data_IF_307208610024
#
_entry.id   IF_307208610024
#
_cell.length_a   1.000
_cell.length_b   1.000
_cell.length_c   1.000
_cell.angle_alpha   90.00
_cell.angle_beta   90.00
_cell.angle_gamma   90.00
#
_symmetry.space_group_name_H-M   'P 1'
#
loop_
_entity.id
_entity.type
_entity.pdbx_description
1 polymer ?
#
# COMPACT_ATOMS: atom_id res chain seq x y z
N UNK A 1 10.45 -8.48 10.08
CA UNK A 1 11.17 -7.59 9.57
C UNK A 1 10.31 -6.38 8.72
N UNK A 2 9.95 -4.87 9.54
CA UNK A 2 8.56 -4.29 9.32
C UNK A 2 9.44 -3.89 7.87
N UNK A 3 8.50 -3.94 6.99
CA UNK A 3 9.05 -3.10 5.35
C UNK A 3 8.14 -2.09 5.57
N UNK A 4 8.66 -1.33 4.45
CA UNK A 4 8.03 -0.03 4.60
C UNK A 4 7.70 0.14 3.11
N UNK A 5 6.62 0.44 2.51
CA UNK A 5 5.86 1.02 1.42
C UNK A 5 5.77 2.02 1.19
N UNK A 6 5.78 2.41 -0.38
CA UNK A 6 4.72 3.61 -0.76
C UNK A 6 3.78 3.35 -1.45
N UNK A 7 2.41 3.51 -1.39
CA UNK A 7 1.35 2.95 -1.75
C UNK A 7 0.41 4.39 -2.51
N UNK A 8 -0.18 4.04 -4.01
CA UNK A 8 -1.61 5.60 -3.94
C UNK A 8 -2.33 4.99 -4.36
N UNK A 9 -3.94 5.13 -3.81
CA UNK A 9 -5.36 4.55 -4.01
C UNK A 9 -5.77 5.43 -5.01
N UNK A 10 -5.27 6.26 -5.83
CA UNK A 10 -5.75 6.80 -6.80
C UNK A 10 -4.34 7.68 -7.88
N UNK A 11 -4.53 7.82 -9.42
CA UNK A 11 -3.72 8.15 -10.25
C UNK A 11 -3.02 9.52 -9.88
N UNK A 12 -4.01 10.74 -8.86
CA UNK A 12 -3.97 12.21 -8.37
C UNK A 12 -3.76 11.87 -7.03
N UNK A 13 -3.81 10.76 -6.75
CA UNK A 13 -3.95 10.91 -4.65
C UNK A 13 -2.69 11.25 -4.35
N UNK A 14 -2.44 11.30 -3.13
CA UNK A 14 -0.64 11.75 -2.29
C UNK A 14 -0.57 10.22 -2.33
N UNK A 15 0.99 10.19 -1.97
CA UNK A 15 1.38 8.97 -1.81
C UNK A 15 0.91 8.46 -0.34
N UNK A 16 0.67 7.15 -0.03
CA UNK A 16 0.93 7.09 1.35
C UNK A 16 1.39 6.10 1.80
N UNK A 17 2.13 6.26 3.07
CA UNK A 17 3.18 4.99 3.64
C UNK A 17 2.44 3.63 4.21
N UNK A 18 2.65 2.98 3.94
CA UNK A 18 2.15 1.18 4.25
C UNK A 18 3.18 0.31 5.00
N UNK A 19 2.86 -0.64 6.31
CA UNK A 19 3.54 -1.41 6.57
C UNK A 19 3.47 -2.58 5.89
N UNK A 20 4.26 -3.10 5.09
CA UNK A 20 3.88 -4.39 4.70
C UNK A 20 4.13 -5.61 5.27
N UNK A 21 4.55 -5.22 6.59
CA UNK A 21 5.46 -6.43 7.60
C UNK A 21 6.55 -7.48 6.75
N UNK A 22 5.83 -9.01 6.75
CA UNK A 22 6.62 -9.86 6.04
C UNK A 22 5.99 -10.22 4.42
N UNK A 23 5.15 -9.33 4.19
CA UNK A 23 4.59 -9.63 2.66
C UNK A 23 5.86 -9.16 1.78
N UNK A 24 6.19 -9.68 0.59
CA UNK A 24 6.95 -9.74 -0.23
C UNK A 24 6.31 -8.93 -1.29
N UNK A 25 6.37 -7.60 -1.54
CA UNK A 25 5.41 -6.75 -2.57
C UNK A 25 6.25 -5.72 -3.06
N UNK A 26 6.36 -5.37 -4.56
CA UNK A 26 6.99 -4.33 -5.06
C UNK A 26 6.00 -3.93 -6.13
N UNK A 27 7.00 -2.59 -6.45
CA UNK A 27 6.56 -1.21 -7.61
C UNK A 27 5.63 -2.14 -8.47
N UNK A 28 4.17 -1.69 -8.64
CA UNK A 28 3.61 -2.15 -9.77
C UNK A 28 2.31 -3.51 -8.83
N UNK A 29 2.47 -4.02 -7.66
CA UNK A 29 1.96 -4.78 -7.08
C UNK A 29 0.52 -4.17 -6.47
N UNK A 30 -0.38 -4.53 -6.27
CA UNK A 30 -2.00 -4.54 -6.04
C UNK A 30 -1.62 -4.99 -4.55
N UNK A 31 -1.98 -3.89 -3.06
CA UNK A 31 -2.40 -4.40 -2.41
C UNK A 31 -3.80 -3.96 -1.86
N UNK A 32 -3.96 -5.01 -0.15
CA UNK A 32 -5.14 -4.35 0.18
C UNK A 32 -4.94 -3.56 1.36
N UNK A 33 -4.61 -2.41 1.85
CA UNK A 33 -4.60 -1.83 2.79
C UNK A 33 -5.96 -1.61 4.01
N UNK A 34 -5.91 -1.70 4.97
CA UNK A 34 -6.81 -1.22 6.10
C UNK A 34 -6.72 0.39 6.23
N UNK A 35 -7.09 1.01 6.19
CA UNK A 35 -8.07 2.21 6.69
C UNK A 35 -9.10 2.55 7.46
N UNK A 36 -9.14 3.80 8.08
CA UNK A 36 -9.95 3.95 9.12
C UNK A 36 -11.47 3.74 8.73
N UNK A 37 -11.85 3.36 7.38
CA UNK A 37 -13.37 3.57 6.59
C UNK A 37 -13.27 1.82 6.27
N UNK A 38 -12.53 0.99 6.52
CA UNK A 38 -12.45 -0.66 5.69
C UNK A 38 -10.97 -0.77 5.30
N UNK A 39 -11.15 -1.57 4.19
CA UNK A 39 -9.82 -2.01 3.19
C UNK A 39 -10.32 -1.23 1.84
N UNK A 40 -9.13 -1.04 1.42
CA UNK A 40 -9.25 -0.20 0.13
C UNK A 40 -7.91 -1.05 -0.48
N UNK A 41 -7.79 -0.88 -1.84
CA UNK A 41 -6.78 -1.46 -2.80
C UNK A 41 -6.12 0.07 -2.98
N UNK A 42 -5.34 -0.54 -2.63
CA UNK A 42 -3.59 0.46 -3.57
C UNK A 42 -2.69 0.00 -4.34
N UNK A 43 -2.09 0.49 -4.96
CA UNK A 43 -1.29 0.06 -6.02
C UNK A 43 0.65 0.48 -4.90
N UNK A 44 1.37 -0.72 -5.16
CA UNK A 44 2.35 -0.37 -4.62
C UNK A 44 3.44 0.68 -5.58
N UNK A 45 3.87 1.68 -5.02
CA UNK A 45 4.84 2.24 -6.27
C UNK A 45 6.50 3.02 -5.54
N UNK A 46 6.60 2.27 -4.60
CA UNK A 46 7.91 2.51 -3.86
C UNK A 46 7.80 1.17 -3.26
N UNK A 47 9.42 0.30 -3.63
CA UNK A 47 9.26 -1.38 -2.92
C UNK A 47 9.90 -1.09 -1.05
N UNK A 48 9.61 -2.13 -0.75
CA UNK A 48 10.52 -2.67 0.84
C UNK A 48 11.57 -2.09 0.61
N UNK A 49 12.35 -1.13 1.36
CA UNK A 49 13.58 -0.80 2.08
C UNK A 49 14.39 0.36 1.28
N UNK A 50 13.37 0.98 0.56
CA UNK A 50 14.10 2.21 -0.05
C UNK A 50 13.59 3.81 0.70
N UNK A 51 12.17 3.53 1.67
CA UNK A 51 12.16 4.47 2.94
C UNK A 51 12.43 4.60 4.49
N UNK A 52 12.70 5.60 4.51
CA UNK A 52 13.50 5.97 6.03
C UNK A 52 11.98 6.46 7.02
N UNK A 53 11.79 5.49 7.94
CA UNK A 53 10.51 5.57 8.70
C UNK A 53 10.60 7.26 9.60
N UNK A 54 11.68 8.19 9.18
CA UNK A 54 11.74 9.58 10.01
C UNK A 54 11.12 10.91 8.54
N UNK A 55 10.87 10.24 7.74
CA UNK A 55 10.34 10.87 6.20
C UNK A 55 9.19 10.23 6.10
N UNK A 56 8.16 9.58 6.81
CA UNK A 56 6.70 9.40 6.72
C UNK A 56 6.11 10.33 7.88
N UNK A 57 5.26 11.06 7.25
CA UNK A 57 4.52 11.79 7.77
C UNK A 57 3.01 11.02 7.78
N UNK A 58 2.39 11.20 8.88
CA UNK A 58 1.06 11.09 9.36
C UNK A 58 0.79 9.32 9.89
N UNK A 59 -0.46 8.78 10.10
CA UNK A 59 -0.63 7.69 10.35
C UNK A 59 0.12 6.76 9.53
N UNK A 60 0.49 5.73 10.29
CA UNK A 60 0.66 4.79 9.08
C UNK A 60 -0.31 3.89 8.93
N UNK A 61 -0.22 3.34 7.42
CA UNK A 61 -1.22 2.16 6.97
C UNK A 61 -1.01 0.94 7.31
N UNK A 62 -1.67 -0.16 7.42
CA UNK A 62 -0.89 -1.64 7.19
C UNK A 62 -1.70 -2.52 6.02
N UNK A 63 -0.81 -2.81 5.15
CA UNK A 63 -1.26 -3.97 4.04
C UNK A 63 -1.95 -5.09 4.71
N UNK A 64 -3.12 -5.38 4.50
CA UNK A 64 -3.54 -6.69 4.81
C UNK A 64 -3.14 -8.02 3.70
N UNK A 65 -3.45 -7.84 2.98
CA UNK A 65 -2.78 -8.46 1.71
C UNK A 65 -2.33 -8.63 0.00
N UNK A 66 -2.11 -8.98 -0.33
CA UNK A 66 -1.80 -8.89 -2.19
C UNK A 66 -3.33 -8.74 -2.35
N UNK A 67 -3.85 -7.77 -2.90
CA UNK A 67 -5.13 -7.91 -4.10
C UNK A 67 -5.08 -8.95 -5.05
N UNK A 68 -5.85 -9.82 -5.06
CA UNK A 68 -6.28 -10.67 -6.16
C UNK A 68 -6.94 -9.83 -6.82
N UNK A 69 -6.69 -10.59 -8.43
CA UNK A 69 -7.59 -10.19 -9.95
C UNK A 69 -9.38 -9.73 -9.62
N UNK A 70 -9.85 -10.82 -8.62
CA UNK A 70 -11.25 -10.56 -8.30
C UNK A 70 -11.36 -9.13 -7.49
N UNK A 71 -10.72 -8.57 -6.78
CA UNK A 71 -10.33 -7.23 -6.21
C UNK A 71 -10.34 -6.24 -7.17
N UNK A 72 -9.75 -6.44 -7.76
CA UNK A 72 -9.35 -5.73 -9.13
C UNK A 72 -10.40 -5.29 -9.68
N UNK A 73 -11.20 -6.34 -10.16
CA UNK A 73 -12.97 -6.29 -10.63
C UNK A 73 -13.91 -5.14 -10.59
N UNK A 74 -13.79 -5.71 -9.04
CA UNK A 74 -15.19 -4.78 -8.17
C UNK A 74 -14.67 -3.41 -8.63
N UNK A 75 -13.48 -2.99 -8.93
CA UNK A 75 -13.09 -1.02 -8.88
C UNK A 75 -12.77 -0.48 -10.05
N UNK A 76 -12.92 -0.39 -11.19
CA UNK A 76 -12.23 0.02 -12.71
C UNK A 76 -11.97 1.10 -12.12
N UNK A 77 -10.95 1.85 -12.17
CA UNK A 77 -10.64 3.29 -12.33
C UNK A 77 -11.20 4.13 -13.01
#
# INVERSE_FOLDING_TARGET
MTALIGVRFDRIGKLSYCDSGDLNVGPGDRVIVETSNGHQIAWVVIGSGQIVYSEVEGPLLHVVRKALEEDVSVHPI
#
